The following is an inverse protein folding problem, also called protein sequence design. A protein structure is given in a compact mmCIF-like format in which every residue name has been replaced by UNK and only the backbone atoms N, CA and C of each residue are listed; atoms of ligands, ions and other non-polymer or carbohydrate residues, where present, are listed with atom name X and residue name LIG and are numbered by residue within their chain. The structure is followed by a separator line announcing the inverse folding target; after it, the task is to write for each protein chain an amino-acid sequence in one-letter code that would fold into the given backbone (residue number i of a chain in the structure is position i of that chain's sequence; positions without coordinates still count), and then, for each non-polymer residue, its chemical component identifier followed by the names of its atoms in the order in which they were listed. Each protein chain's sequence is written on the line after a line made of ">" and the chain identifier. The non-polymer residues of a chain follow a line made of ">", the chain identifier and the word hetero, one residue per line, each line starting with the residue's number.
data_IF_450449718115
#
_entry.id   IF_450449718115
#
_cell.length_a   1.000
_cell.length_b   1.000
_cell.length_c   1.000
_cell.angle_alpha   90.00
_cell.angle_beta   90.00
_cell.angle_gamma   90.00
#
_symmetry.space_group_name_H-M   'P 1'
#
loop_
_entity.id
_entity.type
_entity.pdbx_description
1 polymer ?
#
# COMPACT_ATOMS: atom_id res chain seq x y z
N UNK A 1 76.19 -94.77 11.77
CA UNK A 1 74.24 -95.62 11.65
C UNK A 1 73.59 -94.34 10.90
N UNK A 2 73.36 -94.25 9.89
CA UNK A 2 72.19 -94.86 9.10
C UNK A 2 70.88 -95.09 9.62
N UNK A 3 69.87 -93.96 9.28
CA UNK A 3 69.12 -93.92 7.87
C UNK A 3 68.06 -92.63 7.68
N UNK A 4 68.10 -92.01 6.50
CA UNK A 4 66.89 -92.44 5.22
C UNK A 4 65.50 -92.04 5.96
N UNK A 5 65.10 -90.82 4.81
CA UNK A 5 63.68 -90.38 4.42
C UNK A 5 62.45 -91.55 4.36
N UNK A 6 61.56 -90.60 4.28
CA UNK A 6 60.75 -89.45 3.69
C UNK A 6 59.43 -89.55 4.53
N UNK A 7 58.42 -88.24 3.87
CA UNK A 7 57.13 -87.97 3.61
C UNK A 7 56.10 -87.21 4.26
N UNK A 8 55.26 -86.32 3.19
CA UNK A 8 53.83 -85.63 3.34
C UNK A 8 53.78 -84.20 3.89
N UNK A 9 53.52 -83.44 2.95
CA UNK A 9 52.60 -82.35 2.70
C UNK A 9 51.31 -82.41 2.72
N UNK A 10 50.34 -81.61 3.62
CA UNK A 10 50.16 -80.60 2.54
C UNK A 10 49.20 -78.86 2.89
N UNK A 11 49.39 -77.94 1.77
CA UNK A 11 48.97 -77.12 1.20
C UNK A 11 47.82 -76.64 2.50
N UNK A 12 48.43 -75.24 2.87
CA UNK A 12 47.39 -74.32 3.42
C UNK A 12 47.83 -72.84 2.66
N UNK A 13 46.83 -73.07 2.01
CA UNK A 13 46.08 -71.33 1.46
C UNK A 13 46.32 -70.02 2.77
N UNK A 14 46.68 -68.94 2.13
CA UNK A 14 45.69 -67.74 2.75
C UNK A 14 46.93 -66.42 1.85
N UNK A 15 45.78 -65.62 1.29
CA UNK A 15 44.88 -64.57 1.12
C UNK A 15 46.78 -63.51 0.74
N UNK A 16 46.32 -63.14 -0.44
CA UNK A 16 46.90 -61.29 -0.89
C UNK A 16 45.69 -60.35 -0.64
N UNK A 17 46.24 -59.54 -0.17
CA UNK A 17 45.11 -58.30 0.37
C UNK A 17 45.76 -57.44 -0.72
N UNK A 18 44.45 -57.82 -1.65
CA UNK A 18 44.68 -56.30 -2.34
C UNK A 18 43.72 -55.34 -1.81
N UNK A 19 45.12 -54.28 -1.62
CA UNK A 19 44.91 -52.94 -1.59
C UNK A 19 44.02 -52.57 -3.20
N UNK A 20 42.29 -52.68 -3.16
CA UNK A 20 41.69 -52.33 -4.14
C UNK A 20 41.43 -50.47 -3.62
N UNK A 21 42.23 -49.53 -3.97
CA UNK A 21 41.83 -48.36 -4.40
C UNK A 21 41.20 -47.40 -4.97
N UNK A 22 40.10 -47.27 -4.40
CA UNK A 22 39.12 -46.81 -4.52
C UNK A 22 39.18 -45.48 -4.89
N UNK A 23 39.40 -45.12 -6.28
CA UNK A 23 39.50 -44.04 -6.97
C UNK A 23 38.55 -43.36 -6.50
N UNK A 24 37.78 -42.48 -5.78
CA UNK A 24 36.62 -41.42 -5.43
C UNK A 24 37.20 -40.39 -6.37
N UNK A 25 35.96 -40.09 -7.38
CA UNK A 25 35.92 -39.66 -8.06
C UNK A 25 35.82 -37.95 -7.27
N UNK A 26 36.52 -37.26 -7.70
CA UNK A 26 37.01 -35.76 -6.87
C UNK A 26 35.52 -34.97 -7.89
N UNK A 27 34.29 -34.62 -7.24
CA UNK A 27 34.06 -33.65 -7.95
C UNK A 27 34.09 -32.30 -7.97
N UNK A 28 35.05 -31.63 -8.82
CA UNK A 28 35.34 -29.93 -8.56
C UNK A 28 34.30 -29.08 -8.69
N UNK A 29 33.49 -27.94 -8.09
CA UNK A 29 33.02 -27.06 -8.32
C UNK A 29 33.64 -25.90 -8.49
N UNK A 30 33.04 -24.78 -8.91
CA UNK A 30 33.41 -23.26 -9.07
C UNK A 30 32.22 -22.68 -8.39
N UNK A 31 32.07 -22.04 -8.04
CA UNK A 31 31.24 -21.37 -7.68
C UNK A 31 31.38 -19.44 -7.30
N UNK A 32 30.92 -18.30 -8.44
CA UNK A 32 31.20 -17.13 -7.99
C UNK A 32 29.48 -16.42 -7.66
N UNK A 33 29.55 -15.64 -7.04
CA UNK A 33 28.38 -14.39 -6.40
C UNK A 33 28.61 -13.51 -7.82
N UNK A 34 27.00 -13.44 -8.63
CA UNK A 34 26.73 -12.06 -9.37
C UNK A 34 26.27 -11.19 -8.56
N UNK A 35 26.24 -10.03 -8.98
CA UNK A 35 25.76 -8.59 -7.74
C UNK A 35 24.89 -8.28 -8.71
N UNK A 36 23.94 -8.12 -8.65
CA UNK A 36 22.45 -7.37 -9.57
C UNK A 36 21.96 -6.19 -8.61
N UNK A 37 22.12 -5.38 -9.38
CA UNK A 37 21.62 -3.70 -8.98
C UNK A 37 20.14 -3.26 -9.56
N UNK A 38 19.51 -2.81 -8.41
CA UNK A 38 18.48 -1.76 -9.00
C UNK A 38 18.32 -0.77 -8.09
N UNK A 39 17.77 0.47 -8.57
CA UNK A 39 17.71 1.68 -7.89
C UNK A 39 16.39 2.06 -7.87
N UNK A 40 15.10 1.71 -6.95
CA UNK A 40 13.82 2.63 -6.84
C UNK A 40 13.98 3.95 -6.40
N UNK A 41 12.81 4.66 -7.14
CA UNK A 41 12.79 5.95 -6.76
C UNK A 41 11.74 6.08 -5.56
N UNK A 42 11.01 6.79 -4.63
CA UNK A 42 9.83 7.58 -4.15
C UNK A 42 8.74 7.74 -5.35
N UNK A 43 7.77 7.28 -5.05
CA UNK A 43 6.57 7.77 -6.13
C UNK A 43 4.82 7.56 -5.90
N UNK A 44 4.54 8.73 -5.88
CA UNK A 44 3.29 9.09 -5.41
C UNK A 44 2.46 9.30 -6.71
N UNK A 45 0.77 8.29 -6.19
CA UNK A 45 -0.31 8.52 -7.66
C UNK A 45 -1.43 8.39 -6.37
N UNK A 46 -2.68 9.46 -6.88
CA UNK A 46 -3.55 9.70 -6.24
C UNK A 46 -4.70 9.57 -7.42
N UNK A 47 -5.65 8.91 -7.23
CA UNK A 47 -6.65 8.91 -8.04
C UNK A 47 -8.57 9.16 -7.24
N UNK A 48 -9.42 9.66 -7.92
CA UNK A 48 -10.76 9.88 -6.73
C UNK A 48 -11.48 9.41 -8.42
N UNK A 49 -12.37 8.45 -7.64
CA UNK A 49 -13.57 8.10 -8.37
C UNK A 49 -14.78 8.36 -8.26
N UNK A 50 -15.83 8.99 -8.40
CA UNK A 50 -16.22 10.17 -9.01
C UNK A 50 -15.26 11.34 -8.66
N UNK A 51 -14.85 11.90 -10.07
CA UNK A 51 -14.45 13.57 -9.72
C UNK A 51 -15.61 14.76 -9.09
N UNK A 52 -16.33 14.42 -9.53
CA UNK A 52 -17.56 15.57 -8.94
C UNK A 52 -18.31 14.87 -8.39
N UNK A 53 -18.91 15.39 -7.23
CA UNK A 53 -19.83 15.33 -6.31
C UNK A 53 -21.03 16.23 -6.46
N UNK A 54 -22.31 15.82 -6.38
CA UNK A 54 -23.79 16.60 -6.55
C UNK A 54 -24.67 16.66 -5.19
N UNK A 55 -25.09 17.47 -4.47
CA UNK A 55 -25.73 17.09 -3.36
C UNK A 55 -27.54 17.58 -3.88
N UNK A 56 -28.84 16.96 -3.97
CA UNK A 56 -29.63 17.06 -4.12
C UNK A 56 -30.77 18.25 -3.65
N UNK A 57 -31.31 19.03 -4.75
CA UNK A 57 -32.37 20.10 -3.57
C UNK A 57 -33.44 19.23 -2.59
N UNK A 58 -33.25 19.72 -1.74
CA UNK A 58 -34.16 19.05 -0.17
C UNK A 58 -34.85 19.93 0.45
N UNK A 59 -35.61 19.61 1.04
CA UNK A 59 -36.19 20.10 2.21
C UNK A 59 -35.48 20.40 3.57
N UNK A 60 -34.79 21.41 3.95
CA UNK A 60 -34.09 21.59 5.10
C UNK A 60 -34.94 21.09 6.01
N UNK A 61 -35.53 21.10 6.73
CA UNK A 61 -36.78 20.42 7.66
C UNK A 61 -37.11 18.74 7.55
N UNK A 62 -36.69 18.45 6.54
CA UNK A 62 -36.75 16.85 6.55
C UNK A 62 -35.42 16.51 6.26
N UNK A 63 -34.65 17.24 5.47
CA UNK A 63 -33.66 16.30 5.30
C UNK A 63 -32.01 17.61 5.56
N UNK A 64 -32.01 17.65 6.51
CA UNK A 64 -30.86 18.63 7.40
C UNK A 64 -29.43 18.80 7.16
N UNK A 65 -29.15 17.55 6.59
CA UNK A 65 -27.98 16.34 6.24
C UNK A 65 -28.25 16.42 4.68
N UNK A 66 -27.97 16.52 3.46
CA UNK A 66 -27.69 15.82 2.46
C UNK A 66 -27.09 15.63 1.97
N UNK A 67 -26.99 13.80 1.70
CA UNK A 67 -25.75 12.74 1.03
C UNK A 67 -25.66 13.59 -0.53
N UNK A 68 -24.49 13.19 -1.05
CA UNK A 68 -24.00 13.04 -2.56
C UNK A 68 -24.50 12.76 -2.98
N UNK A 69 -24.83 12.57 -3.92
CA UNK A 69 -25.58 11.72 -5.11
C UNK A 69 -24.34 10.37 -5.67
N UNK A 70 -23.46 10.52 -5.75
CA UNK A 70 -22.39 10.03 -6.35
C UNK A 70 -21.66 9.52 -4.97
N UNK A 71 -22.14 9.34 -3.50
CA UNK A 71 -21.52 8.31 -2.49
C UNK A 71 -21.53 6.88 -2.85
N UNK A 72 -20.75 6.22 -2.82
CA UNK A 72 -19.39 6.82 -2.02
C UNK A 72 -18.63 7.52 -3.17
N UNK A 73 -17.52 8.25 -3.13
CA UNK A 73 -16.37 8.63 -3.56
C UNK A 73 -15.22 7.80 -3.20
N UNK A 74 -14.82 6.68 -3.84
CA UNK A 74 -13.80 5.95 -4.05
C UNK A 74 -12.66 6.21 -4.14
N UNK A 75 -11.81 6.57 -2.80
CA UNK A 75 -10.13 7.46 -3.72
C UNK A 75 -8.78 6.19 -3.25
N UNK A 76 -8.05 6.01 -4.02
CA UNK A 76 -6.86 5.32 -4.35
C UNK A 76 -5.56 6.42 -4.33
N UNK A 77 -5.01 6.01 -2.89
CA UNK A 77 -3.54 6.15 -2.43
C UNK A 77 -2.89 5.45 -2.66
N UNK A 78 -0.99 5.59 -4.33
CA UNK A 78 -0.42 4.68 -4.28
C UNK A 78 0.79 5.56 -4.10
N UNK A 79 1.52 5.17 -3.24
CA UNK A 79 3.03 5.19 -2.94
C UNK A 79 3.81 4.41 -2.67
N UNK A 80 5.22 5.22 -2.87
CA UNK A 80 6.67 4.12 -2.72
C UNK A 80 7.51 5.19 -1.41
N UNK A 81 7.50 4.90 -0.61
CA UNK A 81 8.98 5.70 0.23
C UNK A 81 10.10 4.92 0.71
N UNK A 82 11.14 5.32 1.30
CA UNK A 82 12.40 5.00 1.44
C UNK A 82 12.09 3.93 2.86
N UNK A 83 12.58 2.63 2.69
CA UNK A 83 12.10 2.09 4.18
C UNK A 83 12.77 2.24 5.30
N UNK A 84 14.05 3.27 5.15
CA UNK A 84 14.66 3.82 5.92
C UNK A 84 14.36 5.37 6.86
N UNK A 85 13.05 5.87 6.42
CA UNK A 85 12.23 6.42 7.06
C UNK A 85 10.87 6.21 7.79
N UNK A 86 11.05 6.92 9.15
CA UNK A 86 10.04 6.40 10.45
C UNK A 86 8.92 7.93 9.95
N UNK A 87 9.27 8.22 8.62
CA UNK A 87 8.44 9.30 8.26
C UNK A 87 6.61 8.38 7.63
N UNK A 88 5.65 8.78 8.11
CA UNK A 88 4.05 8.13 7.30
C UNK A 88 3.70 9.19 6.60
N UNK A 89 3.03 8.56 4.84
CA UNK A 89 2.69 9.23 3.77
C UNK A 89 1.14 9.54 4.44
N UNK A 90 1.05 11.03 4.25
CA UNK A 90 -0.02 11.57 4.31
C UNK A 90 -1.26 12.30 3.24
N UNK A 91 -2.42 12.16 3.41
CA UNK A 91 -3.34 12.41 2.76
C UNK A 91 -4.21 13.52 3.03
N UNK A 92 -4.19 14.92 2.97
CA UNK A 92 -4.99 15.57 2.92
C UNK A 92 -5.81 16.05 1.71
N UNK A 93 -6.98 16.71 2.43
CA UNK A 93 -7.54 17.83 1.68
C UNK A 93 -8.45 19.23 2.07
N UNK A 94 -8.49 20.44 1.33
CA UNK A 94 -8.49 21.67 1.52
C UNK A 94 -9.34 22.17 0.23
N UNK A 95 -10.51 22.99 0.28
CA UNK A 95 -11.28 23.79 -0.19
C UNK A 95 -12.27 24.74 0.14
N UNK A 96 -12.57 25.46 -0.46
CA UNK A 96 -13.11 27.38 -0.46
C UNK A 96 -14.92 26.64 -0.28
N UNK A 97 -15.07 27.96 0.02
CA UNK A 97 -16.81 27.67 0.14
C UNK A 97 -17.30 27.49 -0.95
N UNK A 98 -19.02 26.89 -0.86
CA UNK A 98 -19.19 26.87 -2.20
C UNK A 98 -20.41 28.06 -2.90
N UNK A 99 -20.09 28.66 -3.94
CA UNK A 99 -20.19 29.91 -4.57
C UNK A 99 -21.35 29.92 -5.59
N UNK A 100 -22.27 30.80 -5.21
CA UNK A 100 -22.86 31.55 -6.37
C UNK A 100 -22.95 32.79 -6.57
N UNK A 101 -22.60 33.44 -7.39
CA UNK A 101 -22.86 34.93 -7.64
C UNK A 101 -21.78 35.49 -6.23
N UNK A 102 -22.53 36.30 -5.54
CA UNK A 102 -21.78 36.69 -4.72
C UNK A 102 -22.03 36.11 -3.04
N UNK A 103 -23.33 35.04 -3.30
CA UNK A 103 -23.54 33.91 -1.85
C UNK A 103 -22.68 33.15 -1.92
N UNK A 104 -22.49 32.51 -0.49
CA UNK A 104 -21.29 31.86 -0.31
C UNK A 104 -21.90 30.87 0.80
N UNK A 105 -22.00 29.27 0.59
CA UNK A 105 -21.99 28.28 1.46
C UNK A 105 -20.88 28.13 1.90
N UNK A 106 -20.58 28.34 3.77
CA UNK A 106 -19.40 27.63 4.17
C UNK A 106 -18.83 26.53 3.70
N UNK A 107 -17.18 26.41 3.52
CA UNK A 107 -17.00 25.09 3.36
C UNK A 107 -16.86 24.12 4.62
N UNK A 108 -17.14 24.33 5.85
CA UNK A 108 -17.47 23.78 7.11
C UNK A 108 -18.84 23.22 6.55
N UNK A 109 -20.23 24.06 6.49
CA UNK A 109 -20.88 22.64 5.71
C UNK A 109 -20.75 21.65 5.07
N UNK A 110 -20.26 21.19 4.71
CA UNK A 110 -19.62 19.90 3.88
C UNK A 110 -18.42 19.13 4.85
N UNK A 111 -19.60 18.11 4.87
CA UNK A 111 -18.84 16.77 5.89
C UNK A 111 -18.43 15.75 5.17
N UNK A 112 -17.58 14.81 5.63
CA UNK A 112 -18.11 12.91 5.03
C UNK A 112 -17.19 12.16 6.10
N UNK A 113 -17.78 10.93 6.04
CA UNK A 113 -17.52 10.01 6.76
C UNK A 113 -16.66 8.97 5.20
N UNK A 114 -15.66 8.29 6.40
CA UNK A 114 -14.70 7.40 5.84
C UNK A 114 -14.19 6.20 6.27
N UNK A 115 -14.30 4.87 5.29
CA UNK A 115 -14.13 3.78 5.16
C UNK A 115 -13.10 3.47 4.08
N UNK A 116 -12.01 2.39 4.77
CA UNK A 116 -10.81 2.02 4.81
C UNK A 116 -9.91 1.89 5.31
N UNK A 117 -8.91 0.99 5.33
CA UNK A 117 -7.55 0.82 6.54
C UNK A 117 -6.58 2.65 5.86
N UNK A 118 -6.75 3.09 7.11
CA UNK A 118 -6.36 4.42 7.26
C UNK A 118 -6.69 5.78 7.00
N UNK A 119 -8.45 5.72 6.56
CA UNK A 119 -8.83 6.70 6.07
C UNK A 119 -9.41 7.39 7.26
N UNK A 120 -9.88 8.67 7.03
CA UNK A 120 -10.88 9.46 8.39
C UNK A 120 -11.59 10.12 7.91
N UNK A 121 -12.83 10.07 8.56
CA UNK A 121 -13.94 11.30 8.43
C UNK A 121 -13.34 12.56 8.96
N UNK A 122 -14.00 13.57 8.15
CA UNK A 122 -13.70 14.96 8.75
C UNK A 122 -15.09 15.97 7.54
N UNK A 123 -14.48 17.39 7.87
CA UNK A 123 -15.07 18.34 7.91
C UNK A 123 -14.14 19.31 7.23
N UNK A 124 -14.78 19.95 5.65
CA UNK A 124 -13.92 20.82 4.82
C UNK A 124 -13.57 22.12 5.36
N UNK A 125 -12.55 22.53 5.09
CA UNK A 125 -12.20 23.64 5.66
C UNK A 125 -11.23 24.91 4.36
N UNK A 126 -11.63 25.99 4.50
CA UNK A 126 -10.68 26.92 3.99
C UNK A 126 -9.31 27.32 3.88
N UNK A 127 -9.51 27.41 5.36
CA UNK A 127 -8.81 27.85 6.05
C UNK A 127 -7.49 27.08 6.32
N UNK A 128 -7.22 25.73 7.02
CA UNK A 128 -6.29 24.45 7.36
C UNK A 128 -6.65 23.63 6.43
N UNK A 129 -5.77 22.80 6.01
CA UNK A 129 -5.76 21.62 5.44
C UNK A 129 -6.11 20.27 6.44
N UNK A 130 -7.53 19.93 5.67
CA UNK A 130 -7.83 18.37 7.00
C UNK A 130 -7.34 16.94 6.25
N UNK A 131 -6.93 15.98 7.50
CA UNK A 131 -6.29 15.22 7.32
C UNK A 131 -7.52 14.32 6.66
N UNK A 132 -7.16 13.33 5.52
CA UNK A 132 -8.44 12.45 5.00
C UNK A 132 -7.38 10.72 5.52
N UNK A 133 -6.38 10.57 5.14
CA UNK A 133 -5.43 9.32 5.49
C UNK A 133 -4.12 9.67 5.84
N UNK A 134 -3.83 8.41 6.51
CA UNK A 134 -2.39 7.99 7.01
C UNK A 134 -1.63 6.82 7.09
N UNK A 135 -0.51 6.97 6.91
CA UNK A 135 -0.12 5.32 6.70
C UNK A 135 1.03 5.32 6.28
N UNK A 136 1.82 4.24 7.36
CA UNK A 136 3.41 3.56 7.43
C UNK A 136 4.21 3.28 6.26
N UNK A 137 3.82 2.60 5.92
CA UNK A 137 4.39 1.57 4.32
C UNK A 137 3.76 1.63 3.37
N UNK A 138 4.55 1.29 2.11
CA UNK A 138 4.43 1.73 0.62
C UNK A 138 3.26 0.18 0.25
N UNK A 139 2.74 1.12 -0.38
CA UNK A 139 1.24 0.24 -1.12
C UNK A 139 0.36 0.60 -2.01
N UNK A 140 -0.88 0.56 -2.53
CA UNK A 140 -1.86 1.06 -2.89
C UNK A 140 -2.97 0.96 -1.54
N UNK A 141 -3.63 2.01 -1.25
CA UNK A 141 -4.45 1.85 -0.02
C UNK A 141 -6.14 2.60 -0.66
N UNK A 142 -6.86 1.82 -0.58
CA UNK A 142 -7.92 2.17 -1.41
C UNK A 142 -8.92 2.52 0.13
N UNK A 143 -10.28 3.51 -0.15
CA UNK A 143 -10.96 3.91 0.50
C UNK A 143 -12.35 4.56 0.16
N UNK A 144 -13.32 4.53 0.81
CA UNK A 144 -14.69 5.02 0.26
C UNK A 144 -14.58 7.03 0.67
N UNK A 145 -15.47 7.97 0.44
CA UNK A 145 -15.41 9.28 1.29
C UNK A 145 -17.07 9.28 1.03
N UNK A 146 -17.58 9.43 2.26
CA UNK A 146 -19.20 9.79 1.90
C UNK A 146 -19.50 10.96 2.51
N UNK A 147 -19.69 11.90 1.35
CA UNK A 147 -19.82 13.31 1.99
C UNK A 147 -21.81 13.77 1.78
N UNK A 148 -21.58 14.92 2.80
CA UNK A 148 -22.98 15.36 2.72
C UNK A 148 -22.86 16.64 3.06
N UNK A 149 -23.81 17.45 2.79
CA UNK A 149 -24.19 19.35 2.69
C UNK A 149 -25.12 19.59 3.42
N UNK A 150 -24.38 20.73 4.93
CA UNK A 150 -25.64 21.17 6.07
C UNK A 150 -26.66 21.87 5.07
N UNK A 151 -27.67 21.69 4.87
CA UNK A 151 -29.04 22.05 4.52
C UNK A 151 -29.71 22.86 5.18
N UNK A 152 -29.90 24.10 5.06
CA UNK A 152 -29.74 25.43 5.62
C UNK A 152 -31.15 26.34 5.26
N UNK A 153 -32.23 26.62 5.96
CA UNK A 153 -33.35 27.74 5.22
C UNK A 153 -32.38 29.30 5.04
N UNK A 154 -30.94 29.37 5.71
CA UNK A 154 -30.82 30.63 5.46
C UNK A 154 -29.88 30.39 3.86
N UNK A 155 -30.10 29.53 3.27
CA UNK A 155 -28.79 29.84 2.56
C UNK A 155 -29.73 30.24 1.22
N UNK A 156 -29.39 31.66 0.44
CA UNK A 156 -30.11 31.70 -0.42
C UNK A 156 -30.16 30.41 -1.98
N UNK A 157 -31.36 30.62 -2.50
CA UNK A 157 -31.77 30.29 -3.60
C UNK A 157 -30.32 30.42 -4.98
N UNK A 158 -29.88 29.19 -5.41
CA UNK A 158 -28.48 29.38 -6.57
C UNK A 158 -27.76 28.05 -6.63
N UNK A 159 -27.23 28.58 -7.46
CA UNK A 159 -26.15 26.98 -8.48
C UNK A 159 -24.87 27.32 -7.35
N UNK A 160 -24.25 25.97 -6.98
CA UNK A 160 -23.44 26.71 -5.88
C UNK A 160 -22.24 25.79 -6.34
N UNK A 161 -21.05 26.15 -6.23
CA UNK A 161 -20.39 25.16 -6.95
C UNK A 161 -18.42 25.44 -6.46
N UNK A 162 -17.81 24.39 -5.84
CA UNK A 162 -16.84 24.84 -5.50
C UNK A 162 -15.73 23.70 -5.56
N UNK A 163 -13.97 23.66 -5.12
CA UNK A 163 -13.55 23.04 -5.83
C UNK A 163 -12.92 22.36 -4.26
N UNK A 164 -12.41 21.43 -4.38
CA UNK A 164 -11.88 20.51 -2.92
C UNK A 164 -10.43 19.89 -3.41
N UNK A 165 -9.27 20.26 -3.25
CA UNK A 165 -7.69 19.93 -3.66
C UNK A 165 -7.80 18.55 -2.51
N UNK A 166 -6.58 17.82 -3.48
CA UNK A 166 -6.80 16.77 -2.40
C UNK A 166 -4.90 16.52 -2.56
N UNK A 167 -3.67 16.76 -1.45
CA UNK A 167 -2.49 16.18 -1.60
C UNK A 167 -2.42 15.06 -0.75
N UNK A 168 -1.43 14.27 -1.94
CA UNK A 168 -0.78 13.03 -0.89
C UNK A 168 0.69 13.21 -1.35
N UNK A 169 1.07 13.04 0.61
CA UNK A 169 2.85 13.54 0.44
C UNK A 169 3.45 11.94 1.27
N UNK A 170 4.20 11.68 0.09
CA UNK A 170 4.77 10.52 0.76
C UNK A 170 6.24 10.78 0.96
N UNK A 171 6.83 10.62 1.91
CA UNK A 171 8.68 10.52 2.25
C UNK A 171 9.92 9.85 2.05
#
# INVERSE_FOLDING_TARGET
>A
MTRFFPSHTPVLLCIVLGLAMGATDAKAASTQPLTINCALAARVSLTLSPATVNFPDTDPTAVPNVPAAENPVMVTAKFRKDPSTALTATLVCQGGPLVSGADAIPASSVTWTATGTGFTGGTLSNATPQPVGSWTGSGAYTGNLNFSLANLWSYPVGNYSGNITYTLTAP
#
